data_IF_959416713306
#
_entry.id   IF_959416713306
#
_cell.length_a   1.000
_cell.length_b   1.000
_cell.length_c   1.000
_cell.angle_alpha   90.00
_cell.angle_beta   90.00
_cell.angle_gamma   90.00
#
_symmetry.space_group_name_H-M   'P 1'
#
loop_
_entity.id
_entity.type
_entity.pdbx_description
1 polymer ?
#
# COMPACT_ATOMS: atom_id res chain seq x y z
N UNK A 1 1.32 -10.94 -10.00
CA UNK A 1 1.21 -10.13 -9.35
C UNK A 1 0.39 -9.99 -7.76
N UNK A 2 1.23 -9.79 -7.02
CA UNK A 2 0.58 -9.80 -5.86
C UNK A 2 0.30 -8.68 -4.63
N UNK A 3 -0.29 -8.02 -4.45
CA UNK A 3 -0.59 -6.98 -3.69
C UNK A 3 -1.39 -6.99 -2.60
N UNK A 4 -0.84 -7.07 -1.47
CA UNK A 4 -1.52 -7.50 -0.41
C UNK A 4 -2.16 -6.22 0.49
N UNK A 5 -3.18 -6.13 0.35
CA UNK A 5 -3.61 -4.60 1.17
C UNK A 5 -4.24 -5.04 2.63
N UNK A 6 -4.28 -4.41 3.66
CA UNK A 6 -4.73 -4.31 5.07
C UNK A 6 -4.88 -2.49 5.28
N UNK A 7 -5.71 -2.32 6.60
CA UNK A 7 -5.41 -1.34 7.15
C UNK A 7 -4.50 -0.92 7.93
N UNK A 8 -4.03 0.01 8.36
CA UNK A 8 -3.40 0.25 9.52
C UNK A 8 -3.80 -0.34 11.09
N UNK A 9 -4.52 -1.33 11.38
CA UNK A 9 -4.93 -1.66 12.64
C UNK A 9 -3.97 -2.98 13.08
N UNK A 10 -4.43 -3.19 14.24
CA UNK A 10 -3.37 -4.43 14.89
C UNK A 10 -4.29 -5.96 14.27
N UNK A 11 -5.46 -6.10 14.11
CA UNK A 11 -6.45 -6.95 13.78
C UNK A 11 -6.21 -7.06 12.34
N UNK A 12 -6.35 -5.76 11.58
CA UNK A 12 -6.23 -6.35 9.88
C UNK A 12 -4.53 -6.66 9.33
N UNK A 13 -3.25 -6.13 10.15
CA UNK A 13 -2.39 -6.50 10.54
C UNK A 13 -2.03 -7.94 10.45
N UNK A 14 -2.90 -8.40 11.47
CA UNK A 14 -2.34 -9.99 12.15
C UNK A 14 -3.13 -10.85 10.98
N UNK A 15 -4.02 -9.98 10.16
CA UNK A 15 -4.70 -10.84 9.14
C UNK A 15 -4.12 -11.47 7.83
N UNK A 16 -3.77 -9.62 7.55
CA UNK A 16 -2.63 -9.68 6.54
C UNK A 16 -1.45 -10.62 6.88
N UNK A 17 -0.62 -11.22 8.10
CA UNK A 17 0.46 -12.19 8.01
C UNK A 17 -0.28 -13.24 7.97
N UNK A 18 -1.19 -13.49 8.38
CA UNK A 18 -2.16 -15.30 8.03
C UNK A 18 -2.49 -15.58 7.07
N UNK A 19 -3.03 -14.13 5.71
CA UNK A 19 -2.80 -14.44 4.24
C UNK A 19 -1.67 -14.64 3.75
N UNK A 20 -0.15 -14.07 4.56
CA UNK A 20 0.93 -14.42 3.86
C UNK A 20 1.11 -16.12 3.96
N UNK A 21 1.24 -16.49 5.05
CA UNK A 21 1.32 -18.71 5.19
C UNK A 21 0.50 -19.12 4.27
N UNK A 22 -0.73 -18.68 3.72
CA UNK A 22 -0.94 -19.33 2.10
C UNK A 22 -0.67 -18.61 1.15
N UNK A 23 0.41 -18.08 1.11
CA UNK A 23 1.30 -17.70 -0.54
C UNK A 23 2.09 -19.02 -0.52
N UNK A 24 1.65 -19.16 -2.10
CA UNK A 24 2.84 -20.41 -1.84
C UNK A 24 4.23 -20.04 -2.25
N UNK A 25 5.07 -21.28 -1.72
CA UNK A 25 6.78 -20.71 -1.23
C UNK A 25 7.30 -20.92 -2.93
N UNK A 26 6.84 -20.84 -4.14
CA UNK A 26 7.41 -20.56 -5.30
C UNK A 26 6.24 -19.57 -5.87
N UNK A 27 6.04 -18.37 -5.20
CA UNK A 27 5.41 -17.19 -5.87
C UNK A 27 5.87 -16.52 -5.11
N UNK A 28 6.44 -14.91 -5.61
CA UNK A 28 7.12 -13.65 -5.12
C UNK A 28 6.33 -13.20 -4.01
N UNK A 29 6.81 -12.73 -2.95
CA UNK A 29 6.52 -12.08 -2.35
C UNK A 29 5.59 -10.93 -3.03
N UNK A 30 4.57 -10.94 -1.88
CA UNK A 30 3.66 -9.91 -2.48
C UNK A 30 4.05 -8.36 -1.81
N UNK A 31 3.77 -7.10 -2.48
CA UNK A 31 3.75 -6.25 -2.00
C UNK A 31 2.24 -5.69 -0.80
N UNK A 32 3.20 -5.02 -0.17
CA UNK A 32 2.19 -5.57 1.29
C UNK A 32 1.49 -3.49 1.70
N UNK A 33 0.48 -3.26 1.06
CA UNK A 33 -0.36 -2.08 0.92
C UNK A 33 -0.75 -1.52 2.50
N UNK A 34 -0.59 -0.62 3.15
CA UNK A 34 -1.20 -0.35 4.55
C UNK A 34 -1.34 0.57 4.79
N UNK A 35 -3.29 0.73 4.56
CA UNK A 35 -4.28 2.42 4.15
C UNK A 35 -4.07 2.35 5.85
N UNK A 36 -3.98 3.76 6.12
CA UNK A 36 -4.09 4.62 7.35
C UNK A 36 -5.67 4.74 8.00
N UNK A 37 -6.09 4.31 8.73
CA UNK A 37 -7.41 4.77 9.26
C UNK A 37 -7.57 6.24 9.84
N UNK A 38 -6.47 6.56 10.30
CA UNK A 38 -6.50 8.48 10.95
C UNK A 38 -5.22 8.92 10.03
N UNK A 39 -6.03 10.21 9.21
CA UNK A 39 -5.21 11.04 8.85
C UNK A 39 -4.12 11.40 9.65
N UNK A 40 -2.99 12.04 9.06
CA UNK A 40 -1.65 11.81 9.27
C UNK A 40 -1.25 11.74 10.58
N UNK A 41 -1.98 10.31 11.31
CA UNK A 41 -1.54 9.77 13.14
C UNK A 41 0.06 8.87 12.98
N UNK A 42 0.75 8.96 13.87
CA UNK A 42 1.54 7.73 14.10
C UNK A 42 1.43 6.46 13.83
N UNK A 43 1.81 5.29 13.50
CA UNK A 43 2.09 4.34 13.96
C UNK A 43 2.17 4.02 15.25
N UNK A 44 1.41 3.67 16.12
CA UNK A 44 1.47 3.14 17.85
C UNK A 44 2.71 1.98 17.49
N UNK A 45 3.46 1.72 19.17
CA UNK A 45 4.28 0.48 18.90
C UNK A 45 3.75 -0.41 18.60
N UNK A 46 2.19 -0.71 18.77
CA UNK A 46 2.21 -2.25 18.41
C UNK A 46 1.88 -2.63 17.14
N UNK A 47 1.34 -1.35 16.07
CA UNK A 47 1.46 -1.60 14.52
C UNK A 47 2.97 -1.42 14.14
N UNK A 48 3.50 -0.91 14.18
CA UNK A 48 5.13 -1.07 13.86
C UNK A 48 5.81 -1.70 14.12
N UNK A 49 5.51 -2.64 15.14
CA UNK A 49 6.26 -3.66 15.85
C UNK A 49 5.40 -5.28 14.42
N UNK A 50 4.24 -5.14 14.40
CA UNK A 50 3.77 -6.06 13.78
C UNK A 50 4.39 -5.75 11.95
N UNK A 51 4.41 -4.38 11.93
CA UNK A 51 5.02 -4.37 10.58
C UNK A 51 6.24 -4.68 10.14
N UNK A 52 7.42 -4.62 11.05
CA UNK A 52 8.72 -4.70 10.97
C UNK A 52 8.92 -6.72 11.62
N UNK A 53 7.96 -7.00 12.08
CA UNK A 53 7.98 -9.03 11.90
C UNK A 53 7.29 -8.97 10.32
N UNK A 54 6.73 -8.55 9.68
CA UNK A 54 6.11 -9.17 8.48
C UNK A 54 7.25 -8.36 7.49
N UNK A 55 8.10 -7.34 7.73
CA UNK A 55 8.83 -6.95 6.34
C UNK A 55 9.65 -8.05 6.00
N UNK A 56 10.34 -9.34 6.28
CA UNK A 56 11.35 -10.42 5.84
C UNK A 56 10.29 -10.61 4.58
N UNK A 57 8.99 -10.93 5.03
CA UNK A 57 8.18 -11.73 4.41
C UNK A 57 7.24 -11.48 2.77
N UNK A 58 7.41 -10.18 2.69
CA UNK A 58 7.21 -8.94 1.67
C UNK A 58 8.17 -8.79 0.78
N UNK A 59 7.51 -8.15 -0.40
CA UNK A 59 8.76 -7.97 -1.10
C UNK A 59 8.95 -6.15 -0.75
N UNK A 60 7.83 -5.19 0.02
CA UNK A 60 8.34 -4.10 0.02
C UNK A 60 6.97 -3.61 0.65
N UNK A 61 6.91 -2.64 2.05
CA UNK A 61 5.89 -2.17 2.57
C UNK A 61 5.77 -0.66 2.19
N UNK A 62 4.24 -0.51 1.73
CA UNK A 62 3.65 1.03 1.30
C UNK A 62 2.65 1.53 1.68
N UNK A 63 3.05 2.30 2.77
CA UNK A 63 1.81 3.46 3.45
C UNK A 63 1.00 3.98 2.84
N UNK A 64 -0.05 3.44 2.86
CA UNK A 64 -1.27 4.58 2.16
C UNK A 64 -1.73 5.27 3.31
N UNK A 65 -1.70 6.92 2.82
CA UNK A 65 -2.50 7.38 3.91
C UNK A 65 -3.87 7.82 3.30
N UNK A 66 -4.69 7.63 4.56
CA UNK A 66 -6.43 8.36 4.28
C UNK A 66 -5.90 10.06 3.86
N UNK A 67 -6.74 9.87 3.10
CA UNK A 67 -7.31 11.04 2.50
C UNK A 67 -8.52 11.84 3.07
N UNK A 68 -8.52 12.75 4.14
CA UNK A 68 -10.15 13.02 5.27
C UNK A 68 -10.58 13.81 4.37
N UNK A 69 -10.41 14.45 3.46
CA UNK A 69 -10.91 15.32 2.42
C UNK A 69 -12.35 14.28 1.37
N UNK A 70 -11.66 13.21 0.87
CA UNK A 70 -12.60 12.57 -0.08
C UNK A 70 -13.72 12.08 1.16
N UNK A 71 -14.30 12.18 2.20
CA UNK A 71 -15.08 11.66 3.10
C UNK A 71 -16.57 12.54 2.38
N UNK A 72 -16.27 13.69 2.07
CA UNK A 72 -17.57 14.56 1.40
C UNK A 72 -17.73 15.08 0.17
N UNK A 73 -16.52 13.95 -0.44
CA UNK A 73 -16.68 14.04 -2.27
C UNK A 73 -17.61 12.69 -2.80
N UNK A 74 -18.63 13.12 -3.56
CA UNK A 74 -19.70 12.49 -3.86
C UNK A 74 -19.77 11.21 -3.99
N UNK A 75 -18.12 10.94 -5.22
CA UNK A 75 -17.15 9.84 -5.89
C UNK A 75 -15.73 10.25 -5.30
N UNK A 76 -15.68 9.62 -4.13
CA UNK A 76 -14.04 9.28 -3.70
C UNK A 76 -13.63 8.13 -4.94
N UNK A 77 -14.52 7.28 -5.72
CA UNK A 77 -13.46 6.18 -6.29
C UNK A 77 -13.12 7.15 -7.84
N UNK A 78 -13.87 7.49 -8.16
CA UNK A 78 -13.34 7.98 -8.99
C UNK A 78 -12.41 9.21 -8.91
N UNK A 79 -12.30 9.76 -8.26
CA UNK A 79 -11.41 10.97 -7.86
C UNK A 79 -9.82 10.45 -7.45
N UNK A 80 -9.86 9.20 -6.61
CA UNK A 80 -8.74 8.32 -6.65
C UNK A 80 -8.34 7.95 -8.13
N UNK A 81 -9.04 7.85 -8.76
CA UNK A 81 -8.73 6.79 -10.56
C UNK A 81 -7.77 7.81 -11.28
N UNK A 82 -8.19 9.25 -11.32
CA UNK A 82 -7.78 10.60 -11.83
C UNK A 82 -6.20 10.84 -11.18
N UNK A 83 -5.90 10.53 -9.33
CA UNK A 83 -4.96 11.13 -9.42
C UNK A 83 -3.82 10.72 -9.96
N UNK A 84 -3.09 10.01 -10.15
CA UNK A 84 -1.97 9.90 -10.96
C UNK A 84 -1.58 10.22 -12.18
N UNK A 85 -3.35 10.75 -13.15
CA UNK A 85 -3.43 11.32 -14.21
C UNK A 85 -3.13 12.97 -14.21
N UNK A 86 -3.19 13.64 -12.99
CA UNK A 86 -2.95 15.32 -12.41
C UNK A 86 -1.86 15.20 -12.08
N UNK A 87 -0.88 15.85 -12.43
CA UNK A 87 0.17 16.82 -11.91
C UNK A 87 0.51 16.92 -10.19
N UNK A 88 1.78 16.60 -10.06
CA UNK A 88 1.78 16.99 -8.36
C UNK A 88 1.54 17.47 -7.96
N UNK A 89 1.95 19.09 -8.39
CA UNK A 89 1.47 20.31 -8.23
C UNK A 89 0.28 21.02 -8.17
N UNK A 90 -0.64 20.11 -9.12
CA UNK A 90 -1.68 20.59 -9.09
C UNK A 90 -3.18 20.00 -8.29
N UNK A 91 -2.68 18.95 -7.48
CA UNK A 91 -3.53 18.13 -6.75
C UNK A 91 -3.52 19.08 -5.17
N UNK A 92 -4.50 18.95 -5.11
CA UNK A 92 -4.82 19.62 -3.18
C UNK A 92 -3.84 19.05 -2.21
N UNK A 93 -3.26 20.03 -1.28
CA UNK A 93 -2.36 19.10 -0.44
C UNK A 93 -2.12 18.15 0.09
N UNK A 94 -3.96 17.61 0.80
CA UNK A 94 -4.10 16.30 1.29
C UNK A 94 -4.35 15.01 0.06
N UNK A 95 -4.03 15.46 -0.79
CA UNK A 95 -3.99 14.34 -2.15
C UNK A 95 -2.87 14.21 -2.65
N UNK A 96 -1.85 15.03 -2.57
CA UNK A 96 -0.68 14.67 -2.77
C UNK A 96 0.44 13.68 -1.88
N UNK A 97 0.04 13.71 -1.13
CA UNK A 97 0.59 12.60 0.23
C UNK A 97 0.19 10.85 -0.88
N UNK A 98 -0.87 11.23 -0.21
CA UNK A 98 -1.48 9.95 -1.40
C UNK A 98 -1.34 9.67 -2.72
N UNK A 99 -1.17 10.43 -3.54
CA UNK A 99 -0.45 10.24 -4.93
C UNK A 99 1.07 10.19 -4.76
N UNK A 100 1.76 10.12 -4.02
CA UNK A 100 3.05 9.65 -3.72
C UNK A 100 3.32 8.45 -3.17
N UNK A 101 2.18 8.13 -2.68
CA UNK A 101 2.37 6.62 -1.77
C UNK A 101 1.60 5.88 -2.73
N UNK A 102 1.05 6.37 -3.99
CA UNK A 102 0.20 5.43 -5.04
C UNK A 102 1.27 5.06 -6.28
N UNK A 103 2.35 6.29 -6.89
CA UNK A 103 3.31 6.08 -7.34
C UNK A 103 4.21 5.30 -6.85
N UNK A 104 4.61 5.54 -5.81
CA UNK A 104 5.49 4.19 -4.80
C UNK A 104 5.15 2.95 -4.62
N UNK A 105 4.00 2.79 -4.73
CA UNK A 105 3.07 1.78 -4.81
C UNK A 105 3.43 0.95 -5.88
N UNK A 106 2.39 1.71 -7.27
CA UNK A 106 2.89 1.19 -8.62
C UNK A 106 4.63 0.94 -8.91
N UNK A 107 5.38 2.36 -8.51
CA UNK A 107 6.85 1.51 -8.77
C UNK A 107 7.51 0.45 -8.15
N UNK A 108 7.15 -0.23 -6.92
CA UNK A 108 7.09 -1.63 -6.61
C UNK A 108 7.19 -2.66 -7.43
N UNK A 109 5.37 -2.64 -7.47
CA UNK A 109 4.59 -3.55 -8.46
C UNK A 109 5.39 -4.15 -9.74
N UNK A 110 5.86 -2.45 -10.51
CA UNK A 110 6.69 -2.41 -12.12
C UNK A 110 7.66 -3.36 -11.66
N UNK A 111 8.60 -3.13 -10.41
CA UNK A 111 9.71 -3.96 -10.11
C UNK A 111 9.54 -5.44 -10.28
N UNK A 112 8.48 -5.55 -9.45
CA UNK A 112 8.18 -7.33 -9.02
C UNK A 112 8.26 -8.01 -10.58
N UNK A 113 7.13 -7.02 -11.55
CA UNK A 113 7.25 -7.87 -11.98
C UNK A 113 8.18 -7.96 -13.78
N UNK A 114 9.04 -7.24 -13.54
CA UNK A 114 10.48 -6.83 -14.38
C UNK A 114 11.27 -7.96 -13.88
N UNK A 115 11.59 -8.23 -12.77
CA UNK A 115 12.06 -8.92 -11.95
C UNK A 115 11.78 -10.37 -12.04
N UNK A 116 10.76 -11.07 -12.46
CA UNK A 116 10.11 -12.04 -12.38
C UNK A 116 9.94 -12.50 -14.12
N UNK A 117 10.16 -11.55 -15.04
CA UNK A 117 10.11 -11.87 -16.29
C UNK A 117 11.62 -12.24 -16.51
N UNK A 118 13.14 -11.51 -15.93
CA UNK A 118 14.05 -11.95 -16.08
C UNK A 118 14.77 -13.04 -15.42
N UNK A 119 13.25 -13.94 -14.55
CA UNK A 119 14.09 -15.18 -13.62
C UNK A 119 13.65 -16.37 -14.79
N UNK A 120 12.89 -16.35 -16.41
CA UNK A 120 12.12 -17.45 -16.75
C UNK A 120 12.56 -17.20 -18.09
N UNK A 121 13.39 -16.44 -18.04
CA UNK A 121 13.99 -16.60 -19.81
C UNK A 121 15.50 -17.43 -19.98
#
# INVERSE_FOLDING_TARGET
MHVLVCRSTSNSLHSAQRALQYTPATAPPPVLAIVDDVPNAAWGPNTQNKVHITEPYVSSVVRIPLVADWRDVESPHDRAATVLTEAEQDLPKGVRTFAKALRALVGEVIKQNSGHRSRTA
#
